data_IF_641617557847
#
_entry.id   IF_641617557847
#
_cell.length_a   1.000
_cell.length_b   1.000
_cell.length_c   1.000
_cell.angle_alpha   90.00
_cell.angle_beta   90.00
_cell.angle_gamma   90.00
#
_symmetry.space_group_name_H-M   'P 1'
#
loop_
_entity.id
_entity.type
_entity.pdbx_description
1 polymer ?
#
# COMPACT_ATOMS: atom_id res chain seq x y z
N UNK A 1 -16.24 23.96 -28.54
CA UNK A 1 -15.11 23.69 -29.15
C UNK A 1 -14.09 24.81 -28.49
N UNK A 2 -13.30 25.19 -27.40
CA UNK A 2 -12.32 25.62 -27.26
C UNK A 2 -11.12 25.28 -27.68
N UNK A 3 -10.35 25.87 -28.65
CA UNK A 3 -9.12 25.30 -28.75
C UNK A 3 -8.34 25.63 -27.36
N UNK A 4 -7.34 24.89 -27.66
CA UNK A 4 -6.12 25.03 -26.38
C UNK A 4 -5.96 26.39 -25.83
N UNK A 5 -6.56 26.88 -24.44
CA UNK A 5 -6.66 27.86 -24.28
C UNK A 5 -5.77 28.54 -23.47
N UNK A 6 -4.40 29.24 -23.71
CA UNK A 6 -3.82 29.96 -23.07
C UNK A 6 -4.25 30.90 -22.16
N UNK A 7 -4.08 31.49 -20.88
CA UNK A 7 -4.30 32.64 -20.14
C UNK A 7 -3.01 33.09 -19.76
N UNK A 8 -2.48 34.23 -20.30
CA UNK A 8 -1.57 35.10 -19.64
C UNK A 8 -2.17 36.18 -19.17
N UNK A 9 -1.66 37.23 -18.17
CA UNK A 9 -2.05 38.57 -17.81
C UNK A 9 -3.29 38.79 -17.20
N UNK A 10 -2.81 39.86 -15.95
CA UNK A 10 -4.01 40.54 -15.46
C UNK A 10 -5.62 39.98 -15.38
N UNK A 11 -5.71 39.07 -15.08
CA UNK A 11 -7.49 38.74 -14.81
C UNK A 11 -7.08 38.35 -13.44
N UNK A 12 -8.11 39.20 -12.87
CA UNK A 12 -8.70 39.09 -11.61
C UNK A 12 -8.92 37.43 -10.64
N UNK A 13 -9.70 36.99 -11.67
CA UNK A 13 -10.73 35.66 -11.31
C UNK A 13 -10.80 35.31 -12.81
N UNK A 14 -10.53 33.64 -12.89
CA UNK A 14 -11.23 32.71 -13.89
C UNK A 14 -12.21 32.02 -13.03
N UNK A 15 -13.32 31.80 -14.12
CA UNK A 15 -14.49 31.11 -13.79
C UNK A 15 -14.41 30.26 -14.72
N UNK A 16 -14.76 28.62 -14.91
CA UNK A 16 -15.37 28.15 -15.75
C UNK A 16 -16.42 26.62 -14.92
N UNK A 17 -16.85 26.90 -15.71
CA UNK A 17 -18.74 26.11 -14.94
C UNK A 17 -19.15 25.14 -16.05
N UNK A 18 -19.48 24.26 -16.55
CA UNK A 18 -20.35 23.16 -16.89
C UNK A 18 -19.51 23.35 -18.50
N UNK A 19 -18.65 23.38 -18.57
CA UNK A 19 -17.43 23.53 -20.14
C UNK A 19 -16.92 21.95 -20.37
N UNK A 20 -16.75 21.77 -21.07
CA UNK A 20 -15.92 20.73 -22.11
C UNK A 20 -14.39 21.19 -23.08
N UNK A 21 -13.92 20.63 -22.17
CA UNK A 21 -12.46 21.06 -22.76
C UNK A 21 -11.97 20.15 -23.60
N UNK A 22 -12.14 20.23 -25.20
CA UNK A 22 -11.73 18.63 -25.65
C UNK A 22 -10.00 18.83 -25.82
N UNK A 23 -9.39 19.97 -25.87
CA UNK A 23 -7.66 20.49 -26.22
C UNK A 23 -7.26 20.61 -25.45
N UNK A 24 -8.03 21.05 -24.20
CA UNK A 24 -7.19 21.44 -22.77
C UNK A 24 -7.01 22.77 -22.37
N UNK A 25 -6.95 23.36 -21.17
CA UNK A 25 -6.70 24.66 -20.68
C UNK A 25 -4.91 24.30 -20.31
N UNK A 26 -4.57 25.80 -20.23
CA UNK A 26 -3.50 25.97 -19.68
C UNK A 26 -3.18 27.53 -19.04
N UNK A 27 -3.05 27.38 -17.60
CA UNK A 27 -2.94 28.61 -16.93
C UNK A 27 -1.41 28.93 -16.75
N UNK A 28 -0.67 29.88 -16.98
CA UNK A 28 0.58 30.27 -16.63
C UNK A 28 1.41 31.77 -16.57
N UNK A 29 2.55 31.66 -16.11
CA UNK A 29 3.06 33.07 -16.09
C UNK A 29 2.47 33.99 -15.35
N UNK A 30 2.57 35.11 -15.15
CA UNK A 30 2.32 36.63 -14.18
C UNK A 30 1.02 36.49 -13.79
N UNK A 31 0.02 35.14 -13.53
CA UNK A 31 -1.11 35.55 -13.41
C UNK A 31 -1.10 35.34 -11.76
N UNK A 32 -1.94 36.61 -11.40
CA UNK A 32 -1.97 37.30 -9.75
C UNK A 32 -3.82 36.51 -9.36
N UNK A 33 -4.60 36.15 -9.89
CA UNK A 33 -5.80 36.16 -9.63
C UNK A 33 -6.39 34.77 -8.65
N UNK A 34 -7.21 34.32 -8.91
CA UNK A 34 -7.85 33.32 -8.56
C UNK A 34 -9.01 32.35 -9.69
N UNK A 35 -9.10 30.79 -9.32
CA UNK A 35 -9.46 30.30 -10.07
C UNK A 35 -10.33 29.07 -9.97
N UNK A 36 -11.63 29.59 -9.86
CA UNK A 36 -12.70 28.96 -9.71
C UNK A 36 -12.68 27.56 -11.05
N UNK A 37 -12.68 26.21 -11.24
CA UNK A 37 -13.17 25.21 -11.97
C UNK A 37 -14.21 24.60 -11.74
N UNK A 38 -15.68 24.36 -12.16
CA UNK A 38 -16.44 23.54 -11.32
C UNK A 38 -17.40 22.62 -12.06
N UNK A 39 -17.42 21.17 -12.41
CA UNK A 39 -18.59 20.48 -13.01
C UNK A 39 -18.11 20.36 -14.27
N UNK A 40 -16.26 20.30 -14.95
CA UNK A 40 -16.26 20.60 -16.04
C UNK A 40 -15.49 18.88 -16.56
N UNK A 41 -15.40 18.76 -17.61
CA UNK A 41 -14.65 17.74 -18.69
C UNK A 41 -13.35 18.35 -19.24
N UNK A 42 -12.16 17.47 -18.74
CA UNK A 42 -10.77 18.16 -19.61
C UNK A 42 -11.10 16.78 -20.24
N UNK A 43 -11.12 16.52 -21.75
CA UNK A 43 -10.21 15.67 -22.93
C UNK A 43 -8.47 15.54 -23.02
N UNK A 44 -8.79 17.11 -23.05
CA UNK A 44 -7.09 17.88 -23.14
C UNK A 44 -6.50 17.49 -21.72
N UNK A 45 -5.08 18.47 -21.76
CA UNK A 45 -4.81 18.19 -20.66
C UNK A 45 -5.20 19.62 -19.78
N UNK A 46 -4.91 19.45 -18.43
CA UNK A 46 -4.89 20.84 -17.52
C UNK A 46 -3.93 21.05 -16.83
N UNK A 47 -3.46 22.30 -16.92
CA UNK A 47 -2.07 22.33 -16.86
C UNK A 47 -2.04 23.94 -15.49
N UNK A 48 -1.37 24.06 -14.98
CA UNK A 48 -0.97 25.35 -14.28
C UNK A 48 0.30 25.34 -14.14
N UNK A 49 0.86 26.42 -14.51
CA UNK A 49 2.77 26.68 -15.11
C UNK A 49 3.47 27.46 -14.73
N UNK A 50 4.11 27.41 -13.88
CA UNK A 50 5.38 28.67 -13.62
C UNK A 50 4.73 29.95 -13.09
N UNK A 51 3.56 29.65 -12.18
CA UNK A 51 3.15 30.83 -11.28
C UNK A 51 4.08 31.32 -10.11
N UNK A 52 5.41 32.71 -10.67
CA UNK A 52 5.70 33.12 -9.55
C UNK A 52 5.01 33.95 -8.93
N UNK A 53 4.17 34.50 -8.95
CA UNK A 53 3.41 35.17 -8.18
C UNK A 53 2.13 34.80 -7.28
N UNK A 54 2.85 34.70 -5.88
CA UNK A 54 1.62 33.91 -5.02
C UNK A 54 -0.25 34.31 -5.47
N UNK A 55 -0.96 32.70 -6.11
CA UNK A 55 -2.25 33.06 -6.87
C UNK A 55 -2.87 32.82 -5.08
N UNK A 56 -4.13 33.87 -5.17
CA UNK A 56 -4.54 33.78 -3.73
C UNK A 56 -5.56 32.82 -3.10
N UNK A 57 -6.00 32.19 -4.40
CA UNK A 57 -6.93 31.10 -4.16
C UNK A 57 -7.15 29.95 -5.90
N UNK A 58 -7.09 28.68 -5.70
CA UNK A 58 -7.25 27.93 -6.84
C UNK A 58 -8.71 26.89 -6.02
N UNK A 59 -9.64 27.19 -6.73
CA UNK A 59 -10.55 26.17 -6.21
C UNK A 59 -11.26 25.03 -7.10
N UNK A 60 -10.96 23.98 -7.50
CA UNK A 60 -11.04 22.91 -8.43
C UNK A 60 -11.69 22.38 -8.04
N UNK A 61 -13.32 21.62 -8.04
CA UNK A 61 -14.13 20.45 -8.27
C UNK A 61 -15.08 20.07 -8.93
N UNK A 62 -15.21 18.78 -8.32
CA UNK A 62 -16.07 18.07 -9.27
C UNK A 62 -16.28 17.78 -10.53
N UNK A 63 -14.80 17.76 -11.09
CA UNK A 63 -14.15 18.07 -12.83
C UNK A 63 -14.09 16.61 -13.13
N UNK A 64 -13.75 16.23 -14.10
CA UNK A 64 -13.43 15.02 -14.75
C UNK A 64 -11.99 15.41 -15.68
N UNK A 65 -11.32 14.88 -14.90
CA UNK A 65 -9.61 15.23 -16.02
C UNK A 65 -8.95 14.01 -16.51
N UNK A 66 -8.81 14.31 -17.94
CA UNK A 66 -7.57 12.93 -18.39
C UNK A 66 -5.97 13.08 -17.74
N UNK A 67 -5.64 14.33 -17.94
CA UNK A 67 -4.53 14.71 -17.31
C UNK A 67 -4.53 16.04 -16.60
N UNK A 68 -3.53 16.27 -15.68
CA UNK A 68 -3.12 16.99 -15.07
C UNK A 68 -2.01 17.61 -14.56
N UNK A 69 -1.45 18.57 -14.36
CA UNK A 69 0.08 19.47 -14.70
C UNK A 69 -0.04 20.26 -13.71
N UNK A 70 0.29 20.49 -12.88
CA UNK A 70 0.56 22.09 -11.40
C UNK A 70 2.36 21.68 -11.00
N UNK A 71 3.20 22.72 -11.65
CA UNK A 71 4.04 23.25 -11.59
C UNK A 71 4.62 24.21 -12.00
N UNK A 72 5.66 23.92 -10.61
CA UNK A 72 6.36 25.38 -10.12
C UNK A 72 5.58 26.89 -10.26
N UNK A 73 4.51 26.46 -8.92
CA UNK A 73 3.60 27.32 -9.00
C UNK A 73 3.92 28.15 -7.34
N UNK A 74 3.88 29.25 -6.90
CA UNK A 74 3.61 29.87 -5.50
C UNK A 74 1.55 30.02 -5.53
N UNK A 75 1.10 29.38 -4.47
CA UNK A 75 -0.27 29.04 -4.32
C UNK A 75 -0.71 29.22 -2.94
N UNK A 76 -1.20 30.38 -2.29
CA UNK A 76 -1.92 30.89 -1.01
C UNK A 76 -2.75 29.66 -0.20
N UNK A 77 -3.84 29.22 -1.06
CA UNK A 77 -4.75 28.28 -0.66
C UNK A 77 -4.78 27.53 -2.34
N UNK A 78 -5.51 26.10 -2.03
CA UNK A 78 -5.47 25.18 -3.22
C UNK A 78 -6.41 24.28 -2.93
N UNK A 79 -7.39 24.00 -3.19
CA UNK A 79 -8.93 23.39 -2.58
C UNK A 79 -8.89 22.35 -4.31
N UNK A 80 -8.25 21.19 -4.67
CA UNK A 80 -8.62 20.63 -5.15
C UNK A 80 -9.65 18.99 -5.00
N UNK A 81 -10.96 19.39 -4.95
CA UNK A 81 -11.71 18.24 -4.34
C UNK A 81 -12.80 17.40 -5.36
N UNK A 82 -13.16 16.38 -4.91
CA UNK A 82 -14.27 15.56 -5.47
C UNK A 82 -14.31 15.59 -7.14
N UNK A 83 -12.83 15.24 -7.60
CA UNK A 83 -12.70 15.43 -9.18
C UNK A 83 -12.39 13.65 -9.20
N UNK A 84 -12.33 13.19 -10.72
CA UNK A 84 -12.14 11.86 -11.31
C UNK A 84 -10.62 12.31 -11.83
N UNK A 85 -9.73 12.18 -11.74
CA UNK A 85 -8.33 12.02 -12.46
C UNK A 85 -8.03 10.64 -12.83
N UNK A 86 -7.56 10.82 -14.40
CA UNK A 86 -6.87 9.63 -15.13
C UNK A 86 -5.25 9.40 -14.41
N UNK A 87 -4.58 10.82 -14.97
CA UNK A 87 -3.27 11.66 -14.74
C UNK A 87 -3.12 12.56 -14.22
N UNK A 88 -2.51 12.76 -13.00
CA UNK A 88 -1.91 13.66 -12.18
C UNK A 88 -0.19 13.72 -11.78
N UNK A 89 0.19 15.04 -12.13
CA UNK A 89 1.92 15.71 -11.54
C UNK A 89 2.04 16.60 -10.73
N UNK A 90 1.87 17.07 -9.67
CA UNK A 90 1.98 18.41 -8.88
C UNK A 90 3.92 18.17 -8.63
N UNK A 91 4.06 19.14 -8.94
CA UNK A 91 5.57 18.87 -8.64
C UNK A 91 6.10 20.29 -8.55
N UNK A 92 7.30 20.63 -7.49
CA UNK A 92 8.06 22.11 -7.27
C UNK A 92 7.13 22.61 -7.09
N UNK A 93 5.78 23.18 -6.30
CA UNK A 93 4.97 24.00 -5.93
C UNK A 93 5.20 24.53 -4.55
N UNK A 94 5.03 25.62 -4.39
CA UNK A 94 4.98 26.40 -3.19
C UNK A 94 3.64 26.79 -2.87
N UNK A 95 3.23 25.68 -1.65
CA UNK A 95 1.42 25.81 -0.91
C UNK A 95 1.88 26.75 0.51
N UNK A 96 1.41 28.10 0.86
CA UNK A 96 1.77 28.59 1.70
C UNK A 96 0.81 28.53 3.04
N UNK A 97 -0.51 28.17 2.65
CA UNK A 97 -1.27 28.00 3.55
C UNK A 97 -2.09 26.84 3.94
N UNK A 98 -2.70 26.22 2.87
CA UNK A 98 -3.75 25.17 2.62
C UNK A 98 -3.56 24.61 1.65
N UNK A 99 -3.51 23.15 1.42
CA UNK A 99 -3.62 22.23 -0.12
C UNK A 99 -4.41 21.14 0.06
N UNK A 100 -5.31 21.34 -0.40
CA UNK A 100 -6.70 20.17 -0.11
C UNK A 100 -7.08 19.26 -1.29
N UNK A 101 -6.53 18.32 -1.03
CA UNK A 101 -6.80 17.18 -2.28
C UNK A 101 -8.34 16.28 -1.70
N UNK A 102 -9.09 16.32 -1.27
CA UNK A 102 -10.04 15.58 -0.59
C UNK A 102 -11.26 15.00 -1.76
N UNK A 103 -11.46 13.83 -1.20
CA UNK A 103 -12.79 13.19 -1.75
C UNK A 103 -12.14 13.02 -3.12
N UNK A 104 -11.07 13.19 -3.61
CA UNK A 104 -10.80 13.05 -5.44
C UNK A 104 -10.40 11.04 -5.53
N UNK A 105 -11.00 10.59 -6.69
CA UNK A 105 -10.69 9.62 -7.31
C UNK A 105 -9.87 9.67 -8.37
N UNK A 106 -8.11 9.26 -8.21
CA UNK A 106 -7.07 9.25 -8.52
C UNK A 106 -6.76 7.78 -9.27
N UNK A 107 -6.97 7.26 -10.35
CA UNK A 107 -7.70 6.10 -11.03
C UNK A 107 -6.51 5.88 -11.81
N UNK A 108 -5.29 6.28 -12.16
CA UNK A 108 -3.83 6.22 -12.74
C UNK A 108 -2.51 6.58 -12.43
N UNK A 109 -2.40 7.32 -12.68
CA UNK A 109 -0.99 7.80 -12.03
C UNK A 109 -0.89 9.09 -11.42
N UNK A 110 -0.58 8.95 -10.09
CA UNK A 110 -0.94 10.16 -9.15
C UNK A 110 0.85 10.66 -8.47
N UNK A 111 1.01 11.47 -8.93
CA UNK A 111 2.44 12.23 -8.67
C UNK A 111 2.59 13.72 -7.36
N UNK A 112 3.16 13.27 -6.82
CA UNK A 112 3.67 14.44 -5.92
C UNK A 112 4.66 14.36 -5.76
N UNK A 113 6.00 15.70 -6.41
CA UNK A 113 7.29 15.52 -6.09
C UNK A 113 7.84 17.26 -5.65
N UNK A 114 8.89 17.26 -4.79
CA UNK A 114 9.46 18.19 -4.65
C UNK A 114 8.60 19.32 -4.46
N UNK A 115 7.34 19.03 -3.80
CA UNK A 115 6.63 20.56 -3.02
C UNK A 115 6.47 20.66 -1.80
N UNK A 116 6.56 22.27 -1.39
CA UNK A 116 6.48 22.39 -0.11
C UNK A 116 5.17 22.83 0.14
N UNK A 117 4.60 22.11 1.42
CA UNK A 117 2.95 22.28 1.71
C UNK A 117 3.28 22.57 3.08
N UNK A 118 2.73 23.84 3.18
CA UNK A 118 1.64 24.48 4.82
C UNK A 118 1.29 23.49 5.95
N UNK A 119 0.12 23.10 5.82
CA UNK A 119 -0.86 22.13 5.42
C UNK A 119 -1.41 21.32 4.47
N UNK A 120 -1.47 19.76 4.37
CA UNK A 120 -1.95 18.86 3.21
C UNK A 120 -2.80 18.10 3.67
N UNK A 121 -4.13 18.11 3.16
CA UNK A 121 -4.93 17.10 3.62
C UNK A 121 -5.39 15.91 1.66
N UNK A 122 -5.72 14.68 2.46
CA UNK A 122 -6.14 14.05 0.96
C UNK A 122 -7.31 13.05 1.81
N UNK A 123 -8.13 13.85 2.65
CA UNK A 123 -9.16 13.41 3.39
C UNK A 123 -10.23 12.44 2.15
N UNK A 124 -10.44 11.15 2.76
CA UNK A 124 -11.45 10.47 1.31
C UNK A 124 -11.10 10.06 -0.02
N UNK A 125 -9.81 10.47 -0.21
CA UNK A 125 -9.64 10.15 -1.56
C UNK A 125 -8.81 9.00 -1.39
N UNK A 126 -8.96 8.57 -2.94
CA UNK A 126 -8.38 7.04 -3.65
C UNK A 126 -8.03 6.96 -4.29
N UNK A 127 -6.82 6.10 -4.38
CA UNK A 127 -5.85 5.98 -5.49
C UNK A 127 -5.35 4.24 -5.95
N UNK A 128 -6.40 4.18 -7.00
CA UNK A 128 -6.38 2.71 -7.71
C UNK A 128 -5.26 2.58 -8.14
N UNK A 129 -4.05 3.05 -9.11
CA UNK A 129 -3.29 2.80 -9.28
C UNK A 129 -2.02 2.74 -8.83
N UNK A 130 -1.54 4.16 -8.92
CA UNK A 130 -0.19 4.24 -8.55
C UNK A 130 0.13 5.39 -7.53
N UNK A 131 0.43 6.18 -6.34
CA UNK A 131 0.67 6.86 -5.40
C UNK A 131 2.05 7.01 -5.15
N UNK A 132 3.15 8.47 -5.56
CA UNK A 132 4.39 8.61 -5.08
C UNK A 132 4.33 9.93 -4.91
N UNK A 133 4.56 10.04 -3.75
CA UNK A 133 4.95 10.49 -2.86
C UNK A 133 6.52 11.62 -2.18
N UNK A 134 7.57 11.66 -3.27
CA UNK A 134 8.28 11.58 -2.76
C UNK A 134 9.11 13.49 -2.76
N UNK A 135 10.50 13.06 -2.04
CA UNK A 135 11.07 14.87 -1.69
C UNK A 135 10.09 16.03 -1.20
N UNK A 136 8.85 15.78 -1.12
CA UNK A 136 7.99 16.53 -0.26
C UNK A 136 8.07 17.32 0.55
N UNK A 137 7.99 18.59 1.00
CA UNK A 137 7.66 18.83 3.13
C UNK A 137 6.62 19.28 3.14
N UNK A 138 6.50 19.09 4.19
CA UNK A 138 5.09 19.24 4.93
C UNK A 138 5.44 19.87 6.58
N UNK A 139 5.28 20.94 6.68
CA UNK A 139 5.61 21.93 8.02
C UNK A 139 5.15 21.84 9.13
N UNK A 140 3.36 22.06 8.52
CA UNK A 140 2.39 21.99 9.30
C UNK A 140 2.19 20.18 9.62
N UNK A 141 0.65 20.54 8.81
CA UNK A 141 -0.64 19.40 9.30
C UNK A 141 -0.32 18.38 8.00
N UNK A 142 -0.89 17.14 8.41
CA UNK A 142 -0.87 16.34 7.22
C UNK A 142 -2.17 15.33 7.48
N UNK A 143 -3.49 16.10 6.81
CA UNK A 143 -4.93 14.67 6.87
C UNK A 143 -4.88 13.91 5.81
N UNK A 144 -4.47 12.37 5.95
CA UNK A 144 -4.37 11.32 5.37
C UNK A 144 -5.93 10.45 5.97
N UNK A 145 -6.91 11.00 6.46
CA UNK A 145 -7.71 9.76 7.45
C UNK A 145 -8.85 9.71 6.24
N UNK A 146 -9.52 8.68 5.63
CA UNK A 146 -10.09 7.99 5.10
C UNK A 146 -9.43 7.68 3.68
N UNK A 147 -7.63 7.77 3.68
CA UNK A 147 -6.82 7.48 2.32
C UNK A 147 -7.05 6.08 2.19
N UNK A 148 -7.71 5.52 1.07
CA UNK A 148 -7.30 3.97 0.50
C UNK A 148 -6.36 4.01 -0.73
N UNK A 149 -5.69 3.05 -0.07
CA UNK A 149 -4.39 2.59 -0.95
C UNK A 149 -4.42 0.86 -1.19
N UNK A 150 -4.98 0.52 -2.28
CA UNK A 150 -5.15 -1.15 -2.30
C UNK A 150 -4.11 -1.55 -3.36
N UNK A 151 -2.96 -2.02 -2.71
CA UNK A 151 -1.73 -1.94 -3.20
C UNK A 151 -1.64 -3.61 -3.13
N UNK A 152 -1.23 -4.93 -3.71
CA UNK A 152 -0.62 -6.13 -3.15
C UNK A 152 0.83 -5.50 -3.02
N UNK A 153 1.33 -6.53 -2.67
CA UNK A 153 3.25 -6.60 -3.46
C UNK A 153 3.28 -6.98 -4.39
N UNK A 154 2.94 -7.62 -5.12
CA UNK A 154 3.45 -7.59 -6.93
C UNK A 154 3.00 -6.35 -7.49
N UNK A 155 2.00 -6.24 -7.15
CA UNK A 155 1.43 -4.33 -8.03
C UNK A 155 2.35 -3.40 -7.41
N UNK A 156 2.96 -3.18 -6.58
CA UNK A 156 3.44 -2.30 -5.40
C UNK A 156 5.44 -2.06 -6.57
N UNK A 157 5.49 -3.60 -6.00
CA UNK A 157 7.16 -3.91 -6.87
C UNK A 157 6.94 -3.61 -8.33
N UNK A 158 5.84 -3.98 -9.50
CA UNK A 158 5.91 -4.03 -10.64
C UNK A 158 5.92 -2.32 -11.02
N UNK A 159 5.52 -1.46 -10.18
CA UNK A 159 5.08 0.11 -10.37
C UNK A 159 6.74 0.61 -9.87
N UNK A 160 7.15 0.32 -8.38
CA UNK A 160 8.61 0.48 -8.49
C UNK A 160 9.49 0.54 -9.93
N UNK A 161 9.41 -0.78 -10.34
CA UNK A 161 10.56 -1.18 -11.35
C UNK A 161 10.06 -0.47 -12.32
N UNK A 162 8.47 -0.12 -12.82
CA UNK A 162 8.10 0.29 -14.05
C UNK A 162 8.67 1.72 -14.00
N UNK A 163 8.37 2.74 -12.56
CA UNK A 163 9.12 3.69 -12.11
C UNK A 163 10.77 4.34 -12.42
N UNK A 164 11.04 3.13 -11.76
CA UNK A 164 12.86 3.31 -12.10
C UNK A 164 12.85 3.20 -13.60
N UNK A 165 12.61 2.28 -14.32
CA UNK A 165 12.83 2.07 -15.35
C UNK A 165 12.69 3.55 -16.29
N UNK A 166 11.41 4.21 -16.39
CA UNK A 166 10.88 5.51 -17.40
C UNK A 166 11.70 6.85 -16.73
N UNK A 167 12.51 7.10 -14.90
CA UNK A 167 13.35 7.57 -14.59
C UNK A 167 14.56 7.76 -15.33
N UNK A 168 14.84 6.46 -15.37
CA UNK A 168 16.51 6.10 -15.77
C UNK A 168 16.66 6.34 -17.82
N UNK A 169 15.38 6.02 -18.07
CA UNK A 169 15.19 5.97 -19.92
C UNK A 169 16.01 6.78 -20.27
N UNK A 170 15.96 8.32 -20.31
CA UNK A 170 16.97 9.16 -20.96
C UNK A 170 18.12 9.72 -20.37
N UNK A 171 18.48 9.16 -18.90
CA UNK A 171 19.55 9.63 -18.12
C UNK A 171 20.29 9.23 -18.33
N UNK A 172 22.12 9.88 -18.90
CA UNK A 172 23.51 9.23 -18.55
C UNK A 172 23.36 8.54 -17.46
N UNK A 173 24.17 7.49 -17.50
CA UNK A 173 24.68 6.57 -15.87
C UNK A 173 24.51 7.33 -14.95
N UNK A 174 25.93 8.85 -14.87
CA UNK A 174 25.91 9.58 -14.02
C UNK A 174 24.76 9.53 -12.87
N UNK A 175 23.77 9.73 -13.69
CA UNK A 175 22.76 10.60 -13.12
C UNK A 175 21.60 9.66 -12.96
N UNK A 176 21.92 8.05 -13.23
CA UNK A 176 21.08 6.70 -13.06
C UNK A 176 20.55 6.79 -11.28
N UNK A 177 19.52 6.48 -11.03
CA UNK A 177 19.02 5.84 -9.57
C UNK A 177 19.13 4.55 -9.48
N UNK A 178 19.51 4.26 -8.36
CA UNK A 178 19.62 2.48 -8.63
C UNK A 178 17.96 2.24 -8.02
N UNK A 179 17.69 1.32 -8.24
CA UNK A 179 16.09 0.63 -7.73
C UNK A 179 16.15 0.95 -6.65
N UNK A 180 17.14 0.07 -5.56
CA UNK A 180 17.12 0.12 -4.37
C UNK A 180 16.59 1.49 -3.78
N UNK A 181 17.40 2.28 -4.41
CA UNK A 181 17.34 4.13 -4.04
C UNK A 181 15.45 4.36 -4.46
N UNK A 182 15.44 3.76 -5.01
CA UNK A 182 13.60 4.41 -6.23
C UNK A 182 12.93 3.55 -4.57
N UNK A 183 12.77 2.37 -4.18
CA UNK A 183 12.00 1.43 -3.35
C UNK A 183 12.10 2.38 -1.99
N UNK A 184 13.29 2.95 -1.75
CA UNK A 184 13.20 4.16 -0.37
C UNK A 184 12.68 5.04 -0.61
N UNK A 185 12.69 6.05 -1.74
CA UNK A 185 11.55 6.99 -1.80
C UNK A 185 10.10 6.71 -1.31
N UNK A 186 9.74 5.14 -2.14
CA UNK A 186 8.07 4.76 -1.76
C UNK A 186 7.75 4.63 -0.82
N UNK A 187 9.31 3.69 0.22
CA UNK A 187 9.22 3.26 1.88
C UNK A 187 9.10 4.63 2.33
N UNK A 188 10.05 6.19 1.89
CA UNK A 188 9.62 7.26 2.72
C UNK A 188 7.90 8.00 2.89
N UNK A 189 7.85 7.69 1.58
CA UNK A 189 6.38 8.32 1.28
C UNK A 189 5.12 7.69 2.06
N UNK A 190 5.14 6.32 2.33
CA UNK A 190 4.23 5.40 3.22
C UNK A 190 4.48 5.83 4.07
N UNK A 191 5.94 5.84 5.10
CA UNK A 191 6.17 6.56 6.25
C UNK A 191 5.81 8.01 6.48
N UNK A 192 5.42 8.80 5.66
CA UNK A 192 4.84 10.26 6.06
C UNK A 192 3.61 10.19 6.43
N UNK A 193 3.02 9.53 5.61
CA UNK A 193 1.23 9.31 5.88
C UNK A 193 1.32 8.17 7.26
N UNK A 194 2.51 6.88 7.15
CA UNK A 194 2.02 6.89 8.70
C UNK A 194 1.82 7.38 9.47
N UNK A 195 3.29 8.04 9.83
CA UNK A 195 3.57 9.50 10.65
C UNK A 195 2.19 10.02 10.68
N UNK A 196 1.71 10.72 10.10
CA UNK A 196 0.70 11.69 10.08
C UNK A 196 -0.39 10.92 11.13
N UNK A 197 -1.10 9.86 10.43
CA UNK A 197 -2.30 9.11 10.71
C UNK A 197 -1.94 8.84 12.33
N UNK A 198 -0.73 8.34 13.17
CA UNK A 198 -0.18 7.94 14.49
C UNK A 198 -0.54 9.18 15.50
N UNK A 199 0.31 10.17 14.49
CA UNK A 199 -0.11 12.07 15.30
C UNK A 199 -1.42 11.99 15.33
N UNK A 200 -2.45 11.63 14.50
CA UNK A 200 -4.22 12.09 14.75
C UNK A 200 -4.98 11.07 15.73
N UNK A 201 -4.05 9.98 16.30
CA UNK A 201 -4.31 8.77 16.69
C UNK A 201 -5.27 7.64 16.12
N UNK A 202 -5.31 7.53 15.01
CA UNK A 202 -6.01 6.85 13.32
C UNK A 202 -4.91 5.47 13.29
N UNK A 203 -4.73 5.18 14.24
CA UNK A 203 -3.92 3.76 14.17
C UNK A 203 -4.38 2.37 13.28
N UNK A 204 -5.55 2.69 12.88
CA UNK A 204 -6.47 1.96 11.96
C UNK A 204 -5.84 1.82 10.49
N UNK A 205 -5.87 3.20 10.02
CA UNK A 205 -5.46 3.29 8.57
C UNK A 205 -3.56 3.52 8.84
N UNK A 206 -2.96 3.98 9.92
CA UNK A 206 -1.41 3.98 9.87
C UNK A 206 -1.33 2.49 9.73
N UNK A 207 -2.30 1.29 9.95
CA UNK A 207 -1.89 0.21 9.82
C UNK A 207 -1.23 -0.33 8.83
N UNK A 208 -2.18 0.07 7.60
CA UNK A 208 -2.27 0.15 6.37
C UNK A 208 -0.97 0.73 5.54
N UNK A 209 -0.65 1.90 5.67
CA UNK A 209 0.55 2.55 5.24
C UNK A 209 1.84 1.95 5.89
N UNK A 210 1.45 1.47 7.08
CA UNK A 210 2.84 0.54 7.79
C UNK A 210 3.14 -0.62 6.96
N UNK A 211 2.23 -1.63 6.45
CA UNK A 211 2.17 -2.55 5.38
C UNK A 211 2.80 -2.23 3.88
N UNK A 212 2.68 -1.43 3.58
CA UNK A 212 3.22 -0.25 2.38
C UNK A 212 4.65 -0.05 2.48
N UNK A 213 4.75 0.21 3.42
CA UNK A 213 6.04 0.65 4.10
C UNK A 213 6.96 -0.70 3.99
N UNK A 214 6.79 -1.37 4.36
CA UNK A 214 7.07 -3.07 4.58
C UNK A 214 7.21 -3.33 3.77
N UNK A 215 6.39 -3.42 2.55
CA UNK A 215 6.68 -4.19 1.30
C UNK A 215 7.77 -3.40 0.40
N UNK A 216 7.56 -1.69 0.20
CA UNK A 216 8.66 -1.25 0.08
C UNK A 216 10.35 -1.02 0.32
N UNK A 217 10.19 -1.63 1.59
CA UNK A 217 11.39 -2.17 2.64
C UNK A 217 11.98 -3.26 1.63
N UNK A 218 10.84 -4.48 1.77
CA UNK A 218 11.61 -6.00 1.14
C UNK A 218 11.84 -5.42 -0.24
N UNK A 219 11.35 -4.55 -0.91
CA UNK A 219 11.75 -4.66 -2.65
C UNK A 219 13.50 -3.68 -2.51
N UNK A 220 13.43 -3.02 -1.85
CA UNK A 220 15.17 -2.03 -1.32
C UNK A 220 16.20 -3.39 -0.92
N UNK A 221 15.33 -4.00 -0.07
CA UNK A 221 16.78 -5.18 0.17
C UNK A 221 16.36 -5.91 -0.89
N UNK A 222 15.63 -6.64 -1.95
CA UNK A 222 15.54 -7.21 -2.61
C UNK A 222 16.63 -6.67 -3.85
N UNK A 223 16.84 -5.36 -3.81
CA UNK A 223 17.52 -4.80 -4.99
C UNK A 223 18.87 -4.15 -4.68
N UNK A 224 19.09 -4.53 -3.44
CA UNK A 224 20.65 -4.10 -3.09
C UNK A 224 21.76 -4.99 -3.97
N UNK A 225 22.55 -4.19 -4.79
CA UNK A 225 23.61 -5.25 -4.88
C UNK A 225 24.41 -5.64 -4.48
N UNK A 226 24.71 -5.28 -3.35
CA UNK A 226 25.54 -5.83 -2.13
C UNK A 226 24.59 -6.04 -0.62
N UNK A 227 24.53 -7.16 -0.73
CA UNK A 227 23.63 -7.55 0.51
C UNK A 227 24.44 -8.08 1.73
N UNK A 228 24.10 -7.32 3.01
CA UNK A 228 24.82 -8.16 4.20
C UNK A 228 24.00 -8.91 4.97
N UNK A 229 24.74 -10.01 5.57
CA UNK A 229 24.07 -10.73 6.08
C UNK A 229 22.78 -10.61 6.99
N UNK A 230 22.90 -9.24 7.84
CA UNK A 230 21.46 -8.23 8.03
C UNK A 230 20.57 -8.10 7.34
N UNK A 231 21.07 -8.14 5.83
CA UNK A 231 20.13 -7.34 4.90
C UNK A 231 19.36 -8.79 4.62
N UNK A 232 19.64 -9.88 4.72
CA UNK A 232 19.63 -10.97 4.22
C UNK A 232 18.49 -11.64 5.18
N UNK A 233 18.78 -11.12 6.91
CA UNK A 233 17.68 -11.81 7.70
C UNK A 233 16.92 -10.81 7.64
N UNK A 234 17.06 -9.79 7.52
CA UNK A 234 15.99 -8.51 7.66
C UNK A 234 14.44 -8.83 6.67
N UNK A 235 15.41 -8.86 5.23
CA UNK A 235 14.61 -9.72 4.05
C UNK A 235 13.70 -10.95 4.46
N UNK A 236 14.58 -12.05 5.10
CA UNK A 236 13.66 -13.58 5.08
C UNK A 236 12.34 -13.17 6.22
N UNK A 237 12.83 -12.04 7.51
CA UNK A 237 11.64 -11.73 8.08
C UNK A 237 10.29 -10.94 7.30
N UNK A 238 10.94 -10.16 6.95
CA UNK A 238 9.80 -9.34 5.80
C UNK A 238 9.04 -10.33 5.39
N UNK A 239 9.55 -11.25 4.58
CA UNK A 239 8.85 -11.76 3.52
C UNK A 239 8.14 -13.01 4.49
N UNK A 240 8.63 -13.44 5.55
CA UNK A 240 8.10 -14.45 6.13
C UNK A 240 6.68 -13.64 6.46
N UNK A 241 6.94 -12.69 7.37
CA UNK A 241 5.52 -12.20 7.76
C UNK A 241 4.46 -11.81 6.92
N UNK A 242 4.81 -10.84 5.52
CA UNK A 242 3.98 -10.51 4.40
C UNK A 242 3.26 -12.10 3.96
N UNK A 243 4.28 -13.32 4.07
CA UNK A 243 3.41 -14.81 3.87
C UNK A 243 2.33 -15.32 4.65
N UNK A 244 2.62 -15.34 6.16
CA UNK A 244 2.04 -15.98 6.97
C UNK A 244 0.62 -14.36 7.82
N UNK A 245 0.54 -13.52 7.38
CA UNK A 245 -0.33 -12.20 8.30
C UNK A 245 -0.35 -11.16 7.09
N UNK A 246 0.63 -11.09 6.14
CA UNK A 246 0.25 -9.79 5.31
C UNK A 246 0.68 -8.76 6.14
N UNK A 247 1.94 -8.85 6.82
CA UNK A 247 2.57 -7.49 8.15
C UNK A 247 1.77 -7.53 9.20
N UNK A 248 0.70 -8.20 9.39
CA UNK A 248 -0.20 -8.28 10.12
C UNK A 248 -1.59 -7.52 10.12
N UNK A 249 -2.25 -7.61 8.82
CA UNK A 249 -3.23 -6.83 8.11
C UNK A 249 -4.27 -7.65 8.09
N UNK A 250 -4.13 -9.05 7.92
CA UNK A 250 -4.94 -10.27 7.30
C UNK A 250 -5.04 -11.30 7.84
N UNK A 251 -5.98 -11.01 9.03
CA UNK A 251 -6.66 -11.97 10.22
C UNK A 251 -6.70 -13.04 9.47
N UNK A 252 -7.55 -13.64 8.22
CA UNK A 252 -7.99 -14.48 7.68
C UNK A 252 -6.86 -15.65 7.57
N UNK A 253 -5.60 -14.91 6.54
CA UNK A 253 -4.07 -15.66 6.22
C UNK A 253 -3.66 -16.15 7.55
N UNK A 254 -3.17 -15.52 8.42
CA UNK A 254 -3.07 -16.07 9.85
C UNK A 254 -3.86 -17.49 10.12
N UNK A 255 -4.95 -17.33 10.01
CA UNK A 255 -6.22 -18.72 10.99
C UNK A 255 -5.55 -19.72 9.58
N UNK A 256 -5.63 -19.39 8.80
CA UNK A 256 -5.14 -20.49 7.35
C UNK A 256 -3.53 -21.53 7.79
N UNK A 257 -3.08 -20.21 8.28
CA UNK A 257 -1.52 -20.93 8.87
C UNK A 257 -1.19 -21.56 9.37
N UNK A 258 -2.18 -21.18 10.68
CA UNK A 258 -2.76 -21.95 12.24
C UNK A 258 -2.97 -23.63 11.89
N UNK A 259 -3.76 -23.38 11.18
CA UNK A 259 -4.65 -24.40 10.86
C UNK A 259 -3.62 -25.44 9.83
N UNK A 260 -2.82 -24.98 8.86
CA UNK A 260 -2.07 -25.72 8.26
C UNK A 260 -0.63 -26.38 9.30
N UNK A 261 -0.16 -25.30 9.89
CA UNK A 261 0.97 -25.71 10.45
C UNK A 261 0.28 -26.91 11.56
N UNK A 262 -0.75 -26.57 12.33
CA UNK A 262 -1.85 -28.37 12.89
C UNK A 262 -1.53 -29.27 12.02
N UNK A 263 -1.87 -29.25 11.24
CA UNK A 263 -2.53 -30.15 10.18
C UNK A 263 -0.80 -30.93 9.49
N UNK A 264 0.01 -30.36 9.48
CA UNK A 264 1.07 -30.78 9.10
C UNK A 264 2.09 -31.09 10.22
N UNK A 265 1.95 -30.89 11.42
CA UNK A 265 2.59 -31.28 12.50
C UNK A 265 1.41 -33.10 12.39
N UNK A 266 0.46 -33.08 13.14
CA UNK A 266 -0.34 -34.04 13.26
C UNK A 266 -0.03 -35.37 11.93
N UNK A 267 0.43 -34.72 11.12
CA UNK A 267 0.70 -35.93 9.44
C UNK A 267 1.96 -36.50 9.79
N UNK A 268 3.02 -35.69 10.31
CA UNK A 268 4.29 -35.69 10.57
C UNK A 268 4.66 -36.21 11.78
N UNK A 269 3.85 -36.31 12.45
CA UNK A 269 3.73 -37.36 13.91
C UNK A 269 3.45 -38.65 13.51
N UNK A 270 2.78 -38.85 12.82
CA UNK A 270 2.27 -40.28 12.38
C UNK A 270 1.33 -41.15 13.03
N UNK A 271 0.91 -40.28 14.29
CA UNK A 271 0.16 -40.66 15.40
C UNK A 271 -1.48 -41.12 14.39
N UNK A 272 -1.87 -40.74 13.53
CA UNK A 272 -3.53 -40.57 13.12
C UNK A 272 -3.53 -42.03 12.39
N UNK A 273 -4.74 -42.94 13.23
CA UNK A 273 -4.72 -44.27 11.82
C UNK A 273 -4.88 -43.99 10.58
N UNK A 274 -4.37 -44.79 9.41
CA UNK A 274 -4.10 -44.78 7.85
C UNK A 274 -5.71 -44.56 7.47
N UNK A 275 -6.86 -44.74 8.10
CA UNK A 275 -7.90 -44.70 7.73
C UNK A 275 -8.78 -43.30 7.26
N UNK A 276 -8.08 -42.07 8.13
CA UNK A 276 -8.37 -40.77 8.56
C UNK A 276 -7.85 -40.23 7.26
N UNK A 277 -6.47 -40.62 6.80
CA UNK A 277 -5.71 -39.92 5.96
C UNK A 277 -6.55 -40.39 3.94
N UNK A 278 -7.00 -41.66 3.98
CA UNK A 278 -7.82 -42.25 2.59
C UNK A 278 -9.06 -41.62 3.19
N UNK A 279 -10.00 -41.61 3.99
CA UNK A 279 -11.33 -40.65 4.11
C UNK A 279 -11.00 -38.90 3.75
N UNK A 280 -10.16 -38.61 4.19
CA UNK A 280 -9.74 -37.08 3.95
C UNK A 280 -9.53 -36.68 2.47
N UNK A 281 -8.35 -37.83 1.63
CA UNK A 281 -8.23 -37.63 0.40
C UNK A 281 -8.92 -37.98 -0.53
N UNK A 282 -10.18 -38.96 -0.36
CA UNK A 282 -11.10 -39.08 -1.19
C UNK A 282 -12.39 -38.11 -0.96
N UNK A 283 -12.62 -37.47 0.18
CA UNK A 283 -13.33 -36.37 0.66
C UNK A 283 -12.93 -35.23 0.00
N UNK A 284 -11.42 -34.51 -0.22
CA UNK A 284 -11.18 -33.93 -1.20
C UNK A 284 -10.84 -33.62 -2.93
N UNK A 285 -10.81 -35.11 -2.79
CA UNK A 285 -10.93 -35.58 -4.30
C UNK A 285 -12.50 -34.60 -4.98
N UNK A 286 -13.28 -35.54 -4.19
CA UNK A 286 -14.87 -34.93 -4.45
C UNK A 286 -15.44 -33.00 -4.09
N UNK A 287 -14.62 -32.61 -3.18
CA UNK A 287 -14.50 -31.35 -2.97
C UNK A 287 -14.01 -30.31 -4.19
N UNK A 288 -12.51 -30.90 -4.74
CA UNK A 288 -12.14 -30.50 -5.87
C UNK A 288 -12.91 -30.56 -7.46
N UNK A 289 -13.40 -31.60 -7.14
CA UNK A 289 -14.51 -32.25 -8.50
C UNK A 289 -15.44 -30.72 -8.57
N UNK A 290 -15.86 -30.56 -7.61
CA UNK A 290 -17.16 -29.43 -7.32
C UNK A 290 -16.69 -28.32 -7.14
N UNK A 291 -15.21 -27.84 -7.69
CA UNK A 291 -14.98 -26.62 -8.14
C UNK A 291 -14.31 -25.43 -7.05
N UNK A 292 -14.04 -25.95 -5.62
CA UNK A 292 -13.52 -25.38 -5.00
C UNK A 292 -12.44 -24.94 -4.89
N UNK A 293 -11.44 -23.76 -4.50
CA UNK A 293 -10.37 -23.26 -5.01
C UNK A 293 -9.52 -23.83 -4.17
N UNK A 294 -10.50 -23.58 -2.13
CA UNK A 294 -9.20 -23.85 -1.47
C UNK A 294 -9.18 -24.98 -0.70
N UNK A 295 -9.05 -26.40 -1.57
CA UNK A 295 -8.96 -28.03 -0.92
C UNK A 295 -7.89 -28.05 0.05
N UNK A 296 -7.05 -27.47 -0.08
CA UNK A 296 -5.70 -27.52 0.98
C UNK A 296 -6.41 -26.85 2.34
N UNK A 297 -7.48 -26.21 2.53
CA UNK A 297 -7.80 -25.51 3.63
C UNK A 297 -8.80 -26.40 4.39
N UNK A 298 -9.49 -27.00 3.55
CA UNK A 298 -10.80 -27.57 3.56
C UNK A 298 -10.03 -29.14 4.44
N UNK A 299 -9.27 -30.08 3.55
CA UNK A 299 -8.32 -31.31 3.82
C UNK A 299 -7.51 -30.70 5.33
N UNK A 300 -6.93 -29.55 5.64
CA UNK A 300 -6.22 -29.32 6.88
C UNK A 300 -7.18 -28.61 8.06
N UNK A 301 -8.36 -28.36 7.85
CA UNK A 301 -9.22 -28.34 8.59
C UNK A 301 -10.09 -29.76 8.76
N UNK A 302 -10.13 -30.75 8.73
CA UNK A 302 -10.95 -31.63 8.46
C UNK A 302 -9.57 -32.58 9.31
N UNK A 303 -8.36 -32.41 9.41
CA UNK A 303 -7.25 -33.40 9.85
C UNK A 303 -7.37 -32.64 11.50
N UNK A 304 -7.24 -31.38 11.13
CA UNK A 304 -7.73 -30.55 12.70
C UNK A 304 -8.87 -31.15 13.19
N UNK A 305 -9.93 -31.11 12.95
CA UNK A 305 -10.95 -31.38 13.25
C UNK A 305 -11.28 -32.67 13.78
N UNK A 306 -10.71 -33.64 13.16
CA UNK A 306 -10.53 -34.74 14.19
C UNK A 306 -9.40 -35.21 15.14
N UNK A 307 -8.72 -34.22 14.98
CA UNK A 307 -7.50 -34.43 15.84
C UNK A 307 -7.88 -33.88 17.40
N UNK A 308 -9.29 -32.84 17.19
CA UNK A 308 -10.10 -32.32 18.04
C UNK A 308 -10.44 -33.66 19.07
N UNK A 309 -10.91 -34.03 18.30
CA UNK A 309 -11.85 -34.92 18.86
C UNK A 309 -11.11 -36.66 19.12
N UNK A 310 -10.38 -36.80 18.65
CA UNK A 310 -9.51 -38.31 18.94
C UNK A 310 -8.72 -38.13 19.83
N UNK A 311 -7.47 -37.12 19.69
CA UNK A 311 -6.15 -37.08 20.62
C UNK A 311 -5.75 -35.24 20.73
N UNK A 312 -7.21 -34.91 21.37
CA UNK A 312 -6.55 -32.84 21.54
C UNK A 312 -5.64 -32.65 21.92
N UNK A 313 -4.50 -33.12 22.71
CA UNK A 313 -3.27 -33.31 23.57
C UNK A 313 -2.01 -32.78 22.47
N UNK A 314 -2.33 -33.80 21.20
CA UNK A 314 -1.33 -33.61 20.33
C UNK A 314 -1.24 -32.14 19.46
N UNK A 315 -2.40 -31.65 19.42
CA UNK A 315 -2.58 -29.91 18.76
C UNK A 315 -1.71 -29.23 20.29
N UNK A 316 -1.57 -29.10 21.09
CA UNK A 316 -0.76 -28.41 22.01
C UNK A 316 0.88 -28.35 22.24
N UNK A 317 1.03 -29.55 21.54
CA UNK A 317 2.62 -29.79 20.89
C UNK A 317 3.67 -30.05 22.60
N UNK A 318 3.13 -28.95 23.58
CA UNK A 318 4.08 -29.46 24.74
C UNK A 318 3.54 -30.37 25.12
N UNK A 319 2.77 -30.94 25.54
CA UNK A 319 2.33 -32.60 26.19
C UNK A 319 3.27 -33.61 25.61
N UNK A 320 3.75 -33.80 23.64
CA UNK A 320 4.82 -34.32 23.31
C UNK A 320 6.00 -34.21 23.51
N UNK A 321 6.35 -33.24 24.07
CA UNK A 321 7.93 -32.43 24.79
C UNK A 321 8.08 -33.45 25.77
N UNK A 322 7.16 -33.68 26.85
CA UNK A 322 7.60 -34.36 27.74
C UNK A 322 6.90 -36.40 27.64
N UNK A 323 6.61 -37.02 26.20
CA UNK A 323 6.27 -38.40 26.35
C UNK A 323 7.62 -38.85 25.72
N UNK A 324 8.18 -39.96 26.78
CA UNK A 324 9.37 -40.95 26.86
C UNK A 324 9.76 -41.65 25.24
N UNK A 325 8.69 -41.83 25.12
CA UNK A 325 8.63 -42.87 23.73
C UNK A 325 8.67 -42.02 22.37
N UNK A 326 9.19 -40.92 22.43
CA UNK A 326 9.12 -40.72 20.93
C UNK A 326 10.40 -40.42 20.67
N UNK A 327 10.98 -41.49 19.02
CA UNK A 327 12.04 -41.65 18.93
C UNK A 327 12.50 -39.97 18.23
N UNK A 328 13.76 -40.18 17.76
CA UNK A 328 15.03 -38.99 17.86
C UNK A 328 13.78 -37.85 16.11
N UNK A 329 13.29 -38.42 15.30
CA UNK A 329 12.29 -37.65 14.50
C UNK A 329 11.35 -36.95 14.58
N UNK A 330 10.47 -37.92 15.55
CA UNK A 330 9.62 -37.28 16.41
C UNK A 330 9.76 -35.97 17.49
N UNK A 331 10.75 -36.18 17.76
CA UNK A 331 11.23 -35.44 18.85
C UNK A 331 11.86 -34.10 18.17
N UNK A 332 12.67 -34.26 16.76
CA UNK A 332 13.11 -32.99 16.14
C UNK A 332 11.73 -32.31 15.36
N UNK A 333 10.52 -33.04 14.81
CA UNK A 333 9.34 -32.32 14.28
C UNK A 333 8.61 -31.53 15.78
N UNK A 334 8.74 -32.55 17.03
CA UNK A 334 7.73 -31.75 17.92
C UNK A 334 8.05 -30.50 18.28
N UNK A 335 9.49 -30.46 18.65
CA UNK A 335 10.25 -29.04 18.96
C UNK A 335 10.13 -28.10 17.79
N UNK A 336 10.14 -28.47 16.62
CA UNK A 336 10.11 -27.66 15.19
C UNK A 336 8.82 -27.10 15.56
N UNK A 337 7.57 -27.70 15.56
CA UNK A 337 6.47 -27.76 15.71
C UNK A 337 6.25 -26.49 16.80
N UNK A 338 6.75 -26.74 17.82
CA UNK A 338 6.48 -25.27 19.02
C UNK A 338 7.23 -24.23 18.67
N UNK A 339 8.23 -24.12 17.96
CA UNK A 339 8.69 -23.34 17.45
C UNK A 339 7.73 -22.25 16.81
N UNK A 340 6.84 -23.38 15.50
CA UNK A 340 6.52 -22.63 14.42
C UNK A 340 5.15 -21.96 15.10
N UNK A 341 4.16 -22.74 16.06
CA UNK A 341 2.79 -22.63 16.64
C UNK A 341 2.80 -21.05 17.74
N UNK A 342 4.20 -21.11 17.99
CA UNK A 342 4.75 -20.21 18.81
C UNK A 342 4.65 -18.83 18.22
N UNK A 343 5.32 -18.86 16.79
CA UNK A 343 5.23 -17.48 16.00
C UNK A 343 4.01 -17.59 15.19
N UNK A 344 2.84 -18.30 14.52
CA UNK A 344 1.85 -18.02 14.39
C UNK A 344 0.82 -17.57 15.52
N UNK A 345 1.02 -17.94 16.77
CA UNK A 345 0.01 -17.28 17.74
C UNK A 345 0.37 -15.92 18.26
N UNK A 346 1.46 -15.95 17.80
CA UNK A 346 2.30 -14.65 18.60
C UNK A 346 1.84 -13.80 17.57
N UNK A 347 2.06 -13.84 16.14
CA UNK A 347 1.36 -13.47 14.77
C UNK A 347 -0.20 -13.01 14.97
N UNK A 348 -0.76 -14.03 15.18
CA UNK A 348 -2.17 -13.69 15.48
C UNK A 348 -2.62 -12.94 16.52
N UNK A 349 -2.09 -12.87 18.08
CA UNK A 349 -2.10 -11.45 18.58
C UNK A 349 -2.03 -10.71 18.38
N UNK A 350 -1.15 -10.58 17.49
CA UNK A 350 -0.83 -9.27 16.97
C UNK A 350 -1.63 -8.81 15.86
N UNK A 351 -1.76 -9.43 15.17
CA UNK A 351 -2.99 -9.19 13.96
C UNK A 351 -4.67 -8.83 14.56
N UNK A 352 -4.85 -9.58 15.89
CA UNK A 352 -6.16 -9.67 16.15
C UNK A 352 -6.18 -8.18 17.14
N UNK A 353 -5.34 -7.70 17.50
CA UNK A 353 -5.07 -6.48 18.35
C UNK A 353 -4.63 -5.45 17.43
N UNK A 354 -5.63 -4.91 16.53
CA UNK A 354 -5.40 -4.04 15.60
C UNK A 354 -4.82 -2.60 15.66
N UNK A 355 -4.77 -2.36 17.34
CA UNK A 355 -4.29 -0.80 17.62
C UNK A 355 -2.63 -1.32 18.24
N UNK A 356 -1.78 -2.48 18.13
CA UNK A 356 -0.79 -3.00 18.08
C UNK A 356 -0.38 -3.24 16.70
N UNK A 357 -0.28 -2.66 15.81
CA UNK A 357 0.41 -3.25 14.69
C UNK A 357 1.51 -1.84 14.08
N UNK A 358 0.94 -0.76 14.57
CA UNK A 358 2.10 0.17 14.19
C UNK A 358 2.98 0.32 16.23
N UNK A 359 4.12 0.63 15.60
CA UNK A 359 4.90 0.68 16.84
C UNK A 359 4.60 2.34 17.49
N UNK A 360 4.11 2.46 18.56
CA UNK A 360 4.17 3.35 19.12
C UNK A 360 5.52 4.66 19.26
#
# INVERSE_FOLDING_TARGET
>A
NIPNLVLDFFIKSIEFELCNFKNGLTIRDDFRGSISIKNNIFLGDFNILWIKNEMSKVDIRKNIFKNVLICENQILSFHFEENSIQNINISKNLFSKEARFNNNSFNNECIFFSNLFENLSFYGSKFEESFIFFQNTIKGTLNAVNTNLNFTFDDLQEKIIQRYKEFNKNKKEQHQKSLDKFANDFRDSFRIFKNALIKDNNLLDASNFHKYELYSKEIELDSKETKTIKDKVEKWQLWFYRNLCDHHTDLVLNLKWLVYTIALYVLLLGKISFVYPVAIFVFCAYVYMRGFKNVWLVVSSAIVFITILDTPKIILGISNLFEKDLNLWQNFITTLYVIAIGLVLFSLQKTARKNSIVPN
#
